data_IF_984069610514
#
_entry.id   IF_984069610514
#
_cell.length_a   1.000
_cell.length_b   1.000
_cell.length_c   1.000
_cell.angle_alpha   90.00
_cell.angle_beta   90.00
_cell.angle_gamma   90.00
#
_symmetry.space_group_name_H-M   'P 1'
#
loop_
_entity.id
_entity.type
_entity.pdbx_description
1 polymer ?
#
# COMPACT_ATOMS: atom_id res chain seq x y z
N UNK A 1 -11.18 -4.92 -4.78
CA UNK A 1 -10.02 -4.85 -6.14
C UNK A 1 -9.63 -6.21 -6.18
N UNK A 2 -9.08 -6.21 -7.18
CA UNK A 2 -8.37 -8.12 -7.12
C UNK A 2 -6.77 -7.59 -7.24
N UNK A 3 -6.41 -8.10 -6.68
CA UNK A 3 -4.69 -8.17 -6.24
C UNK A 3 -4.23 -9.64 -6.93
N UNK A 4 -3.01 -9.43 -7.25
CA UNK A 4 -1.73 -10.44 -7.64
C UNK A 4 -1.41 -10.71 -6.18
N UNK A 5 -0.76 -11.96 -6.25
CA UNK A 5 -0.01 -12.45 -5.00
C UNK A 5 1.35 -11.23 -4.60
N UNK A 6 1.95 -10.80 -5.67
CA UNK A 6 3.08 -9.75 -5.68
C UNK A 6 2.85 -8.73 -5.18
N UNK A 7 1.40 -8.03 -5.27
CA UNK A 7 0.61 -6.95 -4.93
C UNK A 7 0.41 -6.97 -3.71
N UNK A 8 -0.15 -7.76 -3.19
CA UNK A 8 -0.79 -8.10 -1.78
C UNK A 8 0.70 -7.88 -0.82
N UNK A 9 2.03 -9.02 -1.46
CA UNK A 9 2.82 -8.41 -1.08
C UNK A 9 3.79 -6.78 -0.91
N UNK A 10 3.41 -6.67 -1.72
CA UNK A 10 4.54 -5.06 -2.13
C UNK A 10 3.20 -4.49 -0.87
N UNK A 11 2.02 -4.56 -0.43
CA UNK A 11 0.96 -3.36 0.03
C UNK A 11 1.41 -3.68 1.82
N UNK A 12 1.80 -5.27 2.09
CA UNK A 12 2.30 -5.56 3.31
C UNK A 12 3.90 -4.90 3.35
N UNK A 13 4.78 -5.23 2.71
CA UNK A 13 5.86 -4.37 3.00
C UNK A 13 5.91 -2.94 2.75
N UNK A 14 5.16 -2.20 2.28
CA UNK A 14 5.09 -0.53 2.42
C UNK A 14 4.51 0.03 3.24
N UNK A 15 3.72 -0.67 3.73
CA UNK A 15 2.77 -0.76 5.27
C UNK A 15 3.79 -0.94 6.65
N UNK A 16 4.43 -2.30 6.22
CA UNK A 16 5.62 -2.60 7.78
C UNK A 16 6.75 -1.49 7.47
N UNK A 17 7.40 -1.43 6.48
CA UNK A 17 8.01 -0.20 6.05
C UNK A 17 7.97 1.20 7.37
N UNK A 18 6.41 1.47 6.61
CA UNK A 18 5.81 2.49 7.31
C UNK A 18 6.00 2.95 8.71
N UNK A 19 5.43 1.64 9.07
CA UNK A 19 5.22 1.29 10.48
C UNK A 19 6.87 1.05 10.92
N UNK A 20 7.71 1.01 10.73
CA UNK A 20 8.75 0.72 10.95
C UNK A 20 9.83 2.07 10.61
N UNK A 21 9.16 3.26 10.19
CA UNK A 21 10.00 4.30 9.86
C UNK A 21 10.06 5.62 10.68
N UNK A 22 8.49 5.45 11.71
CA UNK A 22 8.43 6.25 12.34
C UNK A 22 8.28 6.37 13.82
N UNK A 23 8.78 6.97 14.33
CA UNK A 23 8.89 7.02 16.01
C UNK A 23 8.08 7.34 16.53
N UNK A 24 6.71 6.26 16.95
CA UNK A 24 5.44 6.49 17.93
C UNK A 24 4.23 6.49 16.40
N UNK A 25 3.02 6.20 17.06
CA UNK A 25 1.72 6.05 16.50
C UNK A 25 1.24 7.06 15.72
N UNK A 26 1.34 8.42 16.18
CA UNK A 26 0.73 9.73 15.70
C UNK A 26 1.64 10.28 14.61
N UNK A 27 2.99 10.18 14.17
CA UNK A 27 3.66 10.47 12.90
C UNK A 27 3.26 8.93 11.57
N UNK A 28 3.27 8.06 12.10
CA UNK A 28 2.65 7.05 11.09
C UNK A 28 0.74 7.61 11.07
N UNK A 29 0.05 7.94 12.24
CA UNK A 29 -1.38 7.76 11.48
C UNK A 29 -1.41 9.64 10.96
N UNK A 30 -0.57 10.55 11.39
CA UNK A 30 -0.39 11.80 10.37
C UNK A 30 -0.14 11.65 8.54
N UNK A 31 0.55 10.21 8.89
CA UNK A 31 1.24 10.15 7.57
C UNK A 31 0.45 9.05 6.12
N UNK A 32 -0.41 8.35 6.81
CA UNK A 32 -0.99 7.32 6.22
C UNK A 32 -2.98 7.68 6.65
N UNK A 33 -2.90 8.35 7.64
CA UNK A 33 -4.72 9.17 7.38
C UNK A 33 -4.95 8.09 8.32
N UNK A 34 -4.33 6.86 9.22
CA UNK A 34 -4.87 5.59 9.73
C UNK A 34 -4.09 5.56 10.61
N UNK A 35 -4.97 5.30 12.02
CA UNK A 35 -3.46 4.64 13.07
C UNK A 35 -3.34 3.25 13.03
N UNK A 36 -2.35 2.45 13.35
CA UNK A 36 -1.44 1.31 13.70
C UNK A 36 -2.45 0.05 13.72
N UNK A 37 -3.57 0.15 14.36
CA UNK A 37 -4.12 -0.77 14.21
C UNK A 37 -4.93 -1.03 12.70
N UNK A 38 -4.81 -0.13 12.10
CA UNK A 38 -5.59 -0.13 10.84
C UNK A 38 -5.10 -0.40 9.89
N UNK A 39 -3.88 -0.44 10.04
CA UNK A 39 -2.84 -0.48 8.93
C UNK A 39 -2.42 -2.11 8.89
N UNK A 40 -2.38 -2.56 10.53
CA UNK A 40 -2.33 -3.72 10.95
C UNK A 40 -3.81 -4.38 10.23
N UNK A 41 -4.56 -4.09 10.21
CA UNK A 41 -5.87 -5.00 9.71
C UNK A 41 -6.02 -5.13 8.36
N UNK A 42 -5.21 -3.73 7.41
CA UNK A 42 -5.24 -4.07 6.09
C UNK A 42 -4.22 -5.23 5.81
N UNK A 43 -2.61 -5.04 6.82
CA UNK A 43 -1.88 -6.18 6.18
C UNK A 43 -2.62 -7.49 6.81
N UNK A 44 -3.22 -7.89 7.45
CA UNK A 44 -4.21 -8.99 7.17
C UNK A 44 -5.09 -9.04 6.62
N UNK A 45 -5.73 -8.30 6.15
CA UNK A 45 -7.17 -9.14 5.11
C UNK A 45 -5.78 -9.24 3.69
N UNK A 46 -4.92 -8.27 3.01
CA UNK A 46 -4.13 -8.57 1.98
C UNK A 46 -3.30 -9.80 2.03
N UNK A 47 -2.95 -10.80 3.71
CA UNK A 47 -2.14 -11.89 3.92
C UNK A 47 -2.91 -12.59 3.36
N UNK A 48 -4.86 -12.23 3.51
CA UNK A 48 -5.71 -13.95 2.97
C UNK A 48 -5.37 -14.03 1.25
N UNK A 49 -5.13 -13.20 0.48
CA UNK A 49 -4.57 -13.30 -0.92
C UNK A 49 -3.61 -14.64 -1.01
N UNK A 50 -4.68 -15.50 -1.78
CA UNK A 50 -3.46 -16.60 -1.95
C UNK A 50 -2.08 -16.39 -2.73
N UNK A 51 -1.10 -17.56 -2.27
CA UNK A 51 0.07 -17.34 -2.74
C UNK A 51 0.61 -17.62 -4.17
N UNK A 52 -0.26 -18.58 -4.83
CA UNK A 52 -0.52 -18.95 -6.30
C UNK A 52 -1.46 -18.10 -7.27
N UNK A 53 -2.18 -17.14 -6.68
CA UNK A 53 -3.27 -17.21 -7.15
C UNK A 53 -3.77 -15.69 -6.88
N UNK A 54 -4.89 -14.83 -7.58
CA UNK A 54 -5.27 -13.33 -7.50
C UNK A 54 -6.28 -13.84 -6.63
N UNK A 55 -5.94 -12.94 -5.26
CA UNK A 55 -7.35 -12.75 -4.52
C UNK A 55 -8.40 -11.50 -4.25
N UNK A 56 -9.38 -11.19 -4.18
CA UNK A 56 -10.47 -9.98 -3.80
C UNK A 56 -10.49 -9.67 -2.53
N UNK A 57 -10.21 -8.33 -2.46
CA UNK A 57 -9.91 -7.12 -1.41
C UNK A 57 -11.18 -6.66 -1.12
N UNK A 58 -11.44 -6.01 -0.18
CA UNK A 58 -12.34 -5.22 -0.02
C UNK A 58 -12.04 -3.83 0.16
N UNK A 59 -11.20 -2.54 0.04
CA UNK A 59 -10.73 -0.96 1.03
C UNK A 59 -11.90 -0.53 1.20
N UNK A 60 -11.83 0.42 2.26
CA UNK A 60 -12.50 1.58 2.48
C UNK A 60 -11.70 2.75 1.45
N UNK A 61 -12.25 4.06 1.44
CA UNK A 61 -11.39 5.04 0.64
C UNK A 61 -10.24 5.31 1.96
N UNK A 62 -10.34 5.25 3.14
CA UNK A 62 -9.11 5.44 4.06
C UNK A 62 -8.23 4.20 3.98
N UNK A 63 -8.61 3.10 3.55
CA UNK A 63 -7.35 2.01 3.68
C UNK A 63 -6.90 2.28 2.19
N UNK A 64 -7.21 2.56 1.32
CA UNK A 64 -6.71 2.69 -0.21
C UNK A 64 -6.02 3.70 0.38
N UNK A 65 -5.87 5.08 0.68
CA UNK A 65 -5.09 6.05 0.97
C UNK A 65 -4.02 5.45 2.14
N UNK A 66 -3.92 4.54 3.08
CA UNK A 66 -3.15 3.76 3.70
C UNK A 66 -1.97 3.36 2.61
N UNK A 67 -2.63 2.46 2.23
CA UNK A 67 -1.82 1.62 0.92
C UNK A 67 -1.05 2.63 -0.21
N UNK A 68 -1.66 3.74 -0.44
CA UNK A 68 -1.35 4.94 -1.45
C UNK A 68 0.00 5.53 -1.05
N UNK A 69 -0.11 6.16 0.40
CA UNK A 69 0.54 6.77 1.12
C UNK A 69 1.78 5.56 1.70
N UNK A 70 1.29 4.29 1.87
CA UNK A 70 2.34 3.49 2.34
C UNK A 70 3.62 3.42 0.92
N UNK A 71 3.17 3.32 -0.18
CA UNK A 71 3.82 3.24 -1.19
C UNK A 71 4.38 4.11 -1.69
N UNK A 72 4.21 5.45 -1.32
CA UNK A 72 4.53 7.02 -1.57
C UNK A 72 5.72 6.95 -1.11
N UNK A 73 5.60 6.41 -0.03
CA UNK A 73 6.64 6.48 1.56
C UNK A 73 7.64 5.44 1.16
N UNK A 74 7.50 4.31 0.74
CA UNK A 74 8.46 3.39 0.17
C UNK A 74 9.21 3.86 -0.47
N UNK A 75 8.83 4.33 -1.64
CA UNK A 75 9.38 4.96 -2.85
C UNK A 75 10.28 6.00 -2.49
N UNK A 76 10.61 7.24 -1.47
CA UNK A 76 11.14 7.91 -1.07
C UNK A 76 11.90 7.59 0.47
N UNK A 77 12.07 6.09 0.82
CA UNK A 77 12.35 6.09 1.99
C UNK A 77 13.92 5.33 1.65
N UNK A 78 13.45 4.59 0.01
CA UNK A 78 14.55 3.55 -0.48
C UNK A 78 14.56 4.06 -1.89
N UNK A 79 15.68 4.71 -2.11
CA UNK A 79 16.43 5.52 -3.06
C UNK A 79 16.93 5.01 -4.17
N UNK A 80 17.56 3.49 -3.31
CA UNK A 80 18.33 2.83 -4.51
C UNK A 80 17.14 1.80 -4.84
N UNK A 81 16.94 1.66 -6.50
CA UNK A 81 16.06 0.46 -7.06
C UNK A 81 16.28 -0.99 -6.79
N UNK A 82 17.84 -1.11 -6.19
CA UNK A 82 18.39 -2.40 -5.68
C UNK A 82 17.83 -2.47 -4.13
N UNK A 83 17.75 -1.72 -3.79
CA UNK A 83 17.05 -1.60 -2.15
C UNK A 83 15.89 -2.02 -2.14
N UNK A 84 14.79 -0.98 -3.01
CA UNK A 84 13.88 -0.98 -2.85
C UNK A 84 12.99 -2.53 -3.50
N UNK A 85 13.80 -3.24 -4.69
CA UNK A 85 13.52 -4.50 -5.21
C UNK A 85 13.85 -5.63 -3.77
N UNK A 86 15.02 -5.55 -3.02
CA UNK A 86 14.96 -6.50 -1.91
C UNK A 86 13.81 -6.43 -1.07
N UNK A 87 13.48 -5.49 -0.42
CA UNK A 87 12.71 -5.30 0.23
C UNK A 87 11.46 -5.76 -0.19
N UNK A 88 10.66 -4.85 -1.25
CA UNK A 88 9.54 -5.36 -1.58
C UNK A 88 9.35 -6.20 -2.11
N UNK A 89 10.02 -6.69 -3.07
CA UNK A 89 10.24 -8.22 -4.24
C UNK A 89 9.61 -7.34 -5.51
N UNK A 90 9.43 -5.88 -5.74
CA UNK A 90 8.94 -5.00 -6.57
C UNK A 90 9.76 -4.30 -7.30
N UNK A 91 9.63 -4.07 -8.79
CA UNK A 91 10.53 -2.66 -8.85
C UNK A 91 9.61 -1.62 -9.32
N UNK A 92 10.63 -0.29 -8.36
CA UNK A 92 10.28 0.49 -7.86
C UNK A 92 9.21 1.11 -8.72
N UNK A 93 9.20 1.75 -9.96
CA UNK A 93 8.47 2.05 -11.37
C UNK A 93 7.43 1.25 -11.03
N UNK A 94 7.55 -0.21 -11.40
CA UNK A 94 5.84 -0.88 -11.47
C UNK A 94 5.19 -0.10 -9.90
N UNK A 95 5.77 -0.20 -9.03
CA UNK A 95 5.05 0.17 -7.65
C UNK A 95 4.14 1.98 -7.77
N UNK A 96 5.04 2.74 -8.18
CA UNK A 96 4.74 4.15 -8.80
C UNK A 96 3.40 4.20 -9.70
N UNK A 97 3.87 3.22 -11.12
CA UNK A 97 2.41 2.87 -11.93
C UNK A 97 0.79 2.83 -11.03
N UNK A 98 0.96 1.67 -10.04
CA UNK A 98 0.22 0.98 -9.02
C UNK A 98 -0.73 2.05 -8.43
N UNK A 99 0.12 3.03 -7.63
CA UNK A 99 0.05 4.14 -7.03
C UNK A 99 -0.79 4.86 -7.91
N UNK A 100 -0.54 5.31 -9.04
CA UNK A 100 -1.11 6.08 -10.10
C UNK A 100 -2.26 5.65 -10.53
N UNK A 101 -2.24 4.46 -11.10
CA UNK A 101 -3.72 3.67 -11.32
C UNK A 101 -4.17 3.56 -10.24
N UNK A 102 -4.12 3.61 -9.08
CA UNK A 102 -5.18 3.43 -7.75
C UNK A 102 -5.76 4.96 -7.60
N UNK A 103 -4.68 5.98 -7.48
CA UNK A 103 -5.25 7.32 -7.53
C UNK A 103 -6.37 7.51 -8.76
N UNK A 104 -6.03 7.13 -9.94
CA UNK A 104 -7.02 7.51 -10.95
C UNK A 104 -8.24 6.76 -11.24
N UNK A 105 -8.02 5.77 -10.20
CA UNK A 105 -9.24 4.80 -10.17
C UNK A 105 -10.15 5.29 -9.28
N UNK A 106 -9.98 5.74 -8.29
CA UNK A 106 -10.11 6.51 -7.08
C UNK A 106 -11.04 8.06 -7.66
N UNK A 107 -10.36 8.19 -8.61
CA UNK A 107 -10.72 9.60 -9.16
C UNK A 107 -12.32 9.58 -9.75
N UNK A 108 -11.81 8.40 -10.77
CA UNK A 108 -13.16 8.04 -11.66
C UNK A 108 -14.73 7.80 -11.32
N UNK A 109 -14.28 6.95 -10.00
CA UNK A 109 -15.35 6.33 -9.12
C UNK A 109 -16.09 8.07 -8.56
N UNK A 110 -15.24 8.81 -8.25
CA UNK A 110 -15.54 9.70 -7.77
C UNK A 110 -16.65 10.40 -8.34
N UNK A 111 -16.10 10.68 -9.64
CA UNK A 111 -17.33 11.64 -10.59
C UNK A 111 -18.36 10.92 -10.82
N UNK A 112 -18.35 9.39 -10.93
CA UNK A 112 -19.49 8.81 -11.36
C UNK A 112 -20.18 8.73 -10.07
N UNK A 113 -20.19 9.17 -9.53
CA UNK A 113 -21.41 9.24 -8.16
C UNK A 113 -21.76 10.98 -8.26
N UNK A 114 -21.32 11.77 -8.80
CA UNK A 114 -21.48 13.11 -9.04
C UNK A 114 -22.60 13.17 -9.58
#
# INVERSE_FOLDING_TARGET
MKLTPAQAALFRECIALTMESHDGDAMTELCTGSPRRELENITKEVAHVPEKESGTCTFTLRQLHSIYAGITHAVVALPSEEGFHIRTGFYRENAIELANSMRSTVHDCMRSTS
#
